data_IF_593882257306
#
_entry.id   IF_593882257306
#
_cell.length_a   1.000
_cell.length_b   1.000
_cell.length_c   1.000
_cell.angle_alpha   90.00
_cell.angle_beta   90.00
_cell.angle_gamma   90.00
#
_symmetry.space_group_name_H-M   'P 1'
#
loop_
_entity.id
_entity.type
_entity.pdbx_description
1 polymer ?
#
# COMPACT_ATOMS: atom_id res chain seq x y z
N UNK A 1 -7.13 16.45 22.84
CA UNK A 1 -6.33 16.72 24.34
C UNK A 1 -5.77 17.88 24.66
N UNK A 2 -4.72 18.07 23.27
CA UNK A 2 -3.63 19.12 23.47
C UNK A 2 -4.49 20.84 23.61
N UNK A 3 -5.63 20.45 22.87
CA UNK A 3 -6.52 21.89 22.85
C UNK A 3 -6.99 22.16 24.38
N UNK A 4 -7.07 21.49 25.14
CA UNK A 4 -7.80 21.99 26.39
C UNK A 4 -7.44 23.11 27.42
N UNK A 5 -7.73 23.68 28.04
CA UNK A 5 -6.91 24.66 28.40
C UNK A 5 -6.83 23.86 30.08
N UNK A 6 -5.49 24.33 30.63
CA UNK A 6 -5.41 23.58 32.11
C UNK A 6 -7.02 23.58 33.17
N UNK A 7 -7.40 24.59 33.18
CA UNK A 7 -8.14 24.95 34.03
C UNK A 7 -9.60 23.72 33.58
N UNK A 8 -10.01 23.61 32.19
CA UNK A 8 -10.83 22.49 32.11
C UNK A 8 -10.70 21.23 32.17
N UNK A 9 -8.72 20.72 31.68
CA UNK A 9 -8.38 19.47 32.03
C UNK A 9 -8.48 18.87 33.48
N UNK A 10 -8.24 19.94 34.78
CA UNK A 10 -8.24 19.72 35.53
C UNK A 10 -9.46 19.94 36.63
N UNK A 11 -10.66 19.81 35.80
CA UNK A 11 -12.39 20.06 36.16
C UNK A 11 -12.89 18.53 35.70
N UNK A 12 -12.11 18.06 34.67
CA UNK A 12 -12.71 16.74 34.02
C UNK A 12 -11.87 15.82 35.29
N UNK A 13 -12.41 15.07 35.53
CA UNK A 13 -11.71 13.90 36.56
C UNK A 13 -11.88 12.93 35.26
N UNK A 14 -11.05 13.01 34.64
CA UNK A 14 -10.75 11.64 33.68
C UNK A 14 -10.14 10.25 34.50
N UNK A 15 -10.95 9.51 34.02
CA UNK A 15 -10.30 8.03 34.48
C UNK A 15 -9.85 7.70 32.93
N UNK A 16 -8.48 7.60 32.75
CA UNK A 16 -8.31 7.07 31.26
C UNK A 16 -7.93 5.43 31.72
N UNK A 17 -8.42 5.32 30.34
CA UNK A 17 -8.28 3.65 30.82
C UNK A 17 -7.58 3.09 29.26
N UNK A 18 -6.42 2.87 29.36
CA UNK A 18 -5.66 2.28 28.52
C UNK A 18 -5.74 1.06 27.49
N UNK A 19 -6.26 0.76 26.40
CA UNK A 19 -6.18 -0.49 25.39
C UNK A 19 -4.80 -0.35 25.17
N UNK A 20 -3.71 -1.18 25.36
CA UNK A 20 -2.56 -2.08 24.79
C UNK A 20 -3.01 -2.64 23.46
N UNK A 21 -1.74 -2.58 22.40
CA UNK A 21 -2.01 -3.34 21.57
C UNK A 21 -2.29 -4.90 21.61
N UNK A 22 -2.83 -5.67 20.98
CA UNK A 22 -2.56 -7.01 21.23
C UNK A 22 -1.40 -8.03 21.00
N UNK A 23 -0.58 -8.76 21.86
CA UNK A 23 0.12 -9.27 21.49
C UNK A 23 -0.33 -10.67 21.05
N UNK A 24 0.87 -11.73 20.30
CA UNK A 24 0.44 -12.68 19.49
C UNK A 24 -0.11 -14.10 20.03
N UNK A 25 0.09 -13.99 21.58
CA UNK A 25 -1.06 -14.92 22.45
C UNK A 25 -2.52 -14.37 22.63
N UNK A 26 -2.47 -13.36 22.45
CA UNK A 26 -4.09 -12.57 22.44
C UNK A 26 -4.55 -12.71 21.59
N UNK A 27 -3.96 -12.21 20.45
CA UNK A 27 -4.26 -12.48 18.88
C UNK A 27 -4.70 -14.50 18.69
N UNK A 28 -3.80 -14.82 18.99
CA UNK A 28 -4.23 -16.63 19.07
C UNK A 28 -5.48 -16.62 19.79
N UNK A 29 -5.86 -16.40 20.58
CA UNK A 29 -6.97 -16.95 21.73
C UNK A 29 -8.33 -16.43 20.81
N UNK A 30 -7.97 -15.20 20.81
CA UNK A 30 -8.42 -14.19 19.63
C UNK A 30 -9.52 -15.17 18.22
N UNK A 31 -8.14 -15.43 17.78
CA UNK A 31 -8.20 -15.79 16.11
C UNK A 31 -9.22 -17.34 16.53
N UNK A 32 -8.46 -18.34 17.42
CA UNK A 32 -8.95 -19.43 17.81
C UNK A 32 -10.24 -19.19 18.46
N UNK A 33 -11.20 -18.54 19.06
CA UNK A 33 -12.62 -18.45 19.23
C UNK A 33 -13.42 -18.25 18.08
N UNK A 34 -12.53 -16.59 17.05
CA UNK A 34 -13.57 -16.99 15.72
C UNK A 34 -13.07 -18.03 15.00
N UNK A 35 -12.41 -18.76 14.83
CA UNK A 35 -12.22 -19.77 13.91
C UNK A 35 -13.63 -20.89 14.09
N UNK A 36 -13.45 -21.37 15.35
CA UNK A 36 -14.56 -22.39 15.99
C UNK A 36 -15.76 -22.08 15.58
N UNK A 37 -16.30 -20.59 15.31
CA UNK A 37 -17.79 -20.22 14.35
C UNK A 37 -17.66 -20.15 13.03
N UNK A 38 -16.63 -19.58 12.28
CA UNK A 38 -16.66 -19.41 11.57
C UNK A 38 -16.37 -20.25 10.10
N UNK A 39 -15.62 -21.11 10.99
CA UNK A 39 -14.58 -22.26 9.82
C UNK A 39 -15.14 -23.84 10.43
N UNK A 40 -15.68 -24.77 9.46
CA UNK A 40 -15.66 -26.13 9.87
C UNK A 40 -14.73 -26.57 10.29
N UNK A 41 -14.91 -28.25 11.75
CA UNK A 41 -14.02 -28.50 12.18
C UNK A 41 -12.58 -29.18 11.48
N UNK A 42 -11.44 -28.86 11.30
CA UNK A 42 -10.60 -29.67 10.89
C UNK A 42 -10.25 -28.86 9.50
N UNK A 43 -10.52 -27.79 9.44
CA UNK A 43 -10.44 -27.10 8.12
C UNK A 43 -9.31 -26.32 8.15
N UNK A 44 -8.95 -26.02 9.50
CA UNK A 44 -7.49 -24.99 9.51
C UNK A 44 -6.49 -25.92 10.16
N UNK A 45 -4.92 -25.84 9.49
CA UNK A 45 -3.81 -26.72 9.52
C UNK A 45 -3.56 -25.84 10.85
N UNK A 46 -2.77 -26.50 11.47
CA UNK A 46 -2.01 -26.25 12.82
C UNK A 46 -1.04 -25.17 13.10
N UNK A 47 -0.66 -24.33 11.84
CA UNK A 47 -0.18 -23.27 11.76
C UNK A 47 -0.37 -22.24 11.25
N UNK A 48 -2.31 -22.07 10.62
CA UNK A 48 -2.58 -20.81 10.14
C UNK A 48 -2.81 -19.78 11.48
N UNK A 49 -3.73 -20.36 12.25
CA UNK A 49 -3.57 -19.29 13.55
C UNK A 49 -2.87 -19.04 14.16
N UNK A 50 -1.48 -19.28 14.74
CA UNK A 50 -0.37 -18.70 14.57
C UNK A 50 0.45 -17.99 14.24
N UNK A 51 0.50 -18.08 12.71
CA UNK A 51 1.06 -17.62 11.61
C UNK A 51 -0.14 -16.21 11.38
N UNK A 52 -1.28 -16.12 11.46
CA UNK A 52 -1.64 -15.10 11.36
C UNK A 52 -1.93 -14.77 12.13
N UNK A 53 -1.75 -14.79 13.81
CA UNK A 53 -1.74 -14.04 14.85
C UNK A 53 0.13 -13.23 14.92
N UNK A 54 1.10 -14.01 14.59
CA UNK A 54 2.21 -13.25 14.34
C UNK A 54 2.15 -12.13 13.28
N UNK A 55 1.53 -11.85 12.18
CA UNK A 55 1.16 -11.20 11.22
C UNK A 55 0.93 -9.94 12.04
N UNK A 56 -0.60 -9.95 12.78
CA UNK A 56 -1.12 -9.35 13.47
C UNK A 56 -0.20 -8.38 14.44
N UNK A 57 0.37 -9.16 15.38
CA UNK A 57 1.10 -9.02 16.29
C UNK A 57 1.90 -7.33 15.55
N UNK A 58 2.62 -8.19 14.63
CA UNK A 58 4.10 -7.68 14.29
C UNK A 58 3.04 -6.08 13.37
N UNK A 59 1.94 -6.03 12.66
CA UNK A 59 1.53 -5.13 11.93
C UNK A 59 0.52 -4.25 12.81
N UNK A 60 0.74 -3.99 14.02
CA UNK A 60 0.52 -2.82 15.42
C UNK A 60 -0.73 -3.64 16.41
N UNK A 61 -0.59 -4.97 16.35
CA UNK A 61 -1.54 -5.75 17.30
C UNK A 61 -3.06 -5.49 17.16
N UNK A 62 -3.36 -5.31 15.76
CA UNK A 62 -4.93 -4.95 15.40
C UNK A 62 -5.68 -6.95 15.27
N UNK A 63 -6.40 -6.96 16.46
CA UNK A 63 -7.56 -8.66 15.94
C UNK A 63 -7.84 -7.96 14.55
N UNK A 64 -8.55 -6.83 14.31
CA UNK A 64 -9.70 -6.64 13.07
C UNK A 64 -8.64 -7.58 11.85
N UNK A 65 -7.07 -6.59 12.05
CA UNK A 65 -6.20 -7.24 10.45
C UNK A 65 -5.88 -8.92 10.63
N UNK A 66 -5.82 -9.50 11.87
CA UNK A 66 -5.64 -10.55 12.26
C UNK A 66 -6.70 -11.91 11.33
N UNK A 67 -8.36 -10.91 11.87
CA UNK A 67 -9.41 -11.67 11.60
C UNK A 67 -9.53 -11.36 9.73
N UNK A 68 -9.78 -10.59 9.46
CA UNK A 68 -9.30 -10.46 7.65
C UNK A 68 -8.28 -11.01 6.78
N UNK A 69 -7.20 -11.55 7.71
CA UNK A 69 -6.10 -12.38 7.06
C UNK A 69 -6.47 -13.43 7.07
N UNK A 70 -7.32 -13.92 8.12
CA UNK A 70 -7.78 -15.41 8.26
C UNK A 70 -8.72 -15.49 7.26
N UNK A 71 -9.42 -14.97 7.01
CA UNK A 71 -10.80 -14.84 6.28
C UNK A 71 -10.26 -15.03 4.69
N UNK A 72 -8.87 -14.11 4.54
CA UNK A 72 -9.01 -14.29 3.32
C UNK A 72 -8.00 -15.68 2.88
N UNK A 73 -7.30 -16.01 3.04
CA UNK A 73 -6.36 -17.28 3.52
C UNK A 73 -7.73 -18.51 3.25
N UNK A 74 -8.87 -18.18 3.64
CA UNK A 74 -10.04 -19.23 3.76
C UNK A 74 -10.43 -18.98 2.44
N UNK A 75 -10.75 -17.56 1.85
CA UNK A 75 -11.21 -17.65 0.36
C UNK A 75 -10.13 -18.16 -0.82
N UNK A 76 -8.62 -17.80 -0.32
CA UNK A 76 -7.70 -18.43 -1.19
C UNK A 76 -8.24 -19.78 -1.07
N UNK A 77 -7.60 -20.81 0.08
CA UNK A 77 -8.11 -21.89 0.09
C UNK A 77 -9.56 -22.25 -0.63
N UNK A 78 -10.39 -21.77 -0.92
CA UNK A 78 -11.61 -22.17 -1.77
C UNK A 78 -11.56 -21.64 -2.94
N UNK A 79 -11.36 -20.70 -3.68
CA UNK A 79 -10.81 -19.94 -4.97
C UNK A 79 -9.67 -21.60 -5.34
N UNK A 80 -8.72 -21.53 -4.47
CA UNK A 80 -8.03 -23.01 -4.81
C UNK A 80 -8.54 -24.67 -5.08
N UNK A 81 -9.83 -24.36 -4.47
CA UNK A 81 -10.54 -25.43 -4.39
C UNK A 81 -10.21 -26.66 -3.68
N UNK A 82 -9.67 -26.57 -2.38
CA UNK A 82 -8.79 -27.12 -1.44
C UNK A 82 -9.76 -27.19 -0.20
N UNK A 83 -9.69 -28.23 0.30
CA UNK A 83 -10.71 -28.58 1.73
C UNK A 83 -9.96 -28.15 2.86
N UNK A 84 -8.57 -27.71 3.09
CA UNK A 84 -7.92 -27.46 3.84
C UNK A 84 -7.12 -26.27 3.75
N UNK A 85 -6.98 -25.18 4.44
CA UNK A 85 -6.57 -23.86 4.73
C UNK A 85 -4.89 -24.22 5.07
N UNK A 86 -4.07 -24.01 4.40
CA UNK A 86 -2.70 -23.86 4.93
C UNK A 86 -1.45 -22.61 5.24
N UNK A 87 0.01 -22.53 5.63
CA UNK A 87 0.19 -21.24 5.20
C UNK A 87 0.29 -20.74 4.48
N UNK A 88 0.35 -21.40 2.82
CA UNK A 88 0.45 -20.78 1.84
C UNK A 88 -0.64 -20.50 1.72
N UNK A 89 -1.66 -20.30 2.03
CA UNK A 89 -2.98 -19.84 2.03
C UNK A 89 -3.24 -18.50 2.88
N UNK A 90 -2.15 -18.77 3.84
CA UNK A 90 -1.97 -17.19 4.52
C UNK A 90 -1.77 -16.09 4.20
N UNK A 91 0.12 -16.28 3.29
CA UNK A 91 0.84 -15.79 2.62
C UNK A 91 -0.26 -15.00 1.39
N UNK A 92 -0.58 -16.41 0.48
CA UNK A 92 -1.77 -15.47 -0.55
C UNK A 92 -2.88 -14.53 -0.40
N UNK A 93 -3.47 -14.61 0.70
CA UNK A 93 -4.22 -13.87 1.55
C UNK A 93 -4.01 -12.68 2.01
N UNK A 94 -2.55 -12.97 2.42
CA UNK A 94 -2.15 -11.45 2.79
C UNK A 94 -1.59 -10.59 2.14
N UNK A 95 -1.03 -11.06 0.75
CA UNK A 95 -0.65 -10.07 -0.69
C UNK A 95 -1.84 -9.82 -1.05
N UNK A 96 -3.26 -10.75 -1.42
CA UNK A 96 -4.24 -10.08 -1.89
C UNK A 96 -4.99 -9.22 -1.03
N UNK A 97 -4.84 -9.21 0.44
CA UNK A 97 -5.46 -7.64 0.99
C UNK A 97 -3.90 -6.89 1.09
N UNK A 98 -2.86 -6.71 1.20
CA UNK A 98 -1.84 -5.94 0.47
C UNK A 98 -2.63 -5.09 -1.23
N UNK A 99 -2.51 -5.93 -1.79
CA UNK A 99 -2.80 -5.35 -3.46
C UNK A 99 -4.10 -4.70 -3.16
N UNK A 100 -5.21 -5.61 -2.55
CA UNK A 100 -6.20 -4.55 -2.21
C UNK A 100 -6.21 -2.86 -1.74
N UNK A 101 -5.59 -3.16 -0.72
CA UNK A 101 -5.17 -1.91 0.31
C UNK A 101 -4.73 -0.49 -0.98
N UNK A 102 -3.58 -1.23 -1.98
CA UNK A 102 -3.02 -0.56 -2.78
C UNK A 102 -4.34 0.07 -3.65
N UNK A 103 -4.76 -0.61 -4.30
CA UNK A 103 -6.34 -0.46 -5.19
C UNK A 103 -7.12 0.44 -4.71
N UNK A 104 -7.66 0.29 -3.19
CA UNK A 104 -8.16 1.51 -2.81
C UNK A 104 -7.40 2.52 -2.70
N UNK A 105 -6.29 2.82 -2.03
CA UNK A 105 -5.71 3.80 -1.93
C UNK A 105 -5.42 4.56 -3.12
N UNK A 106 -5.01 4.24 -4.30
CA UNK A 106 -4.79 4.41 -5.37
C UNK A 106 -5.94 4.86 -6.11
N UNK A 107 -7.65 4.28 -5.95
CA UNK A 107 -8.71 4.61 -6.43
C UNK A 107 -9.54 5.62 -5.63
N UNK A 108 -9.22 6.20 -4.49
CA UNK A 108 -9.21 7.18 -3.60
C UNK A 108 -8.51 8.57 -3.80
N UNK A 109 -7.53 8.07 -5.82
CA UNK A 109 -6.48 9.58 -5.62
C UNK A 109 -7.51 10.54 -6.94
N UNK A 110 -7.37 11.78 -7.08
CA UNK A 110 -7.68 12.42 -7.82
C UNK A 110 -7.11 12.40 -9.17
N UNK A 111 -7.43 12.62 -10.27
CA UNK A 111 -6.95 12.17 -11.59
C UNK A 111 -5.47 13.02 -11.43
N UNK A 112 -5.27 14.09 -10.86
CA UNK A 112 -4.07 14.52 -11.39
C UNK A 112 -3.26 14.16 -10.03
N UNK A 113 -3.77 13.38 -8.74
CA UNK A 113 -2.67 12.35 -8.47
C UNK A 113 -2.44 10.93 -8.33
N UNK A 114 -3.42 9.97 -9.78
CA UNK A 114 -2.61 9.17 -10.36
C UNK A 114 -2.06 9.76 -11.45
N UNK A 115 -1.73 10.95 -12.26
CA UNK A 115 -0.84 11.58 -13.34
C UNK A 115 0.18 11.75 -13.12
N UNK A 116 0.19 12.29 -11.03
CA UNK A 116 2.19 12.04 -10.95
C UNK A 116 2.18 11.00 -10.35
N UNK A 117 1.43 10.19 -9.79
CA UNK A 117 2.16 8.22 -9.45
C UNK A 117 2.05 7.63 -10.90
N UNK A 118 1.84 7.99 -12.08
CA UNK A 118 2.49 7.42 -13.50
C UNK A 118 3.74 8.35 -13.77
N UNK A 119 3.56 9.30 -13.53
CA UNK A 119 5.01 10.14 -13.85
C UNK A 119 6.02 9.72 -12.74
N UNK A 120 5.78 8.92 -11.70
CA UNK A 120 6.63 8.75 -10.90
C UNK A 120 6.75 6.90 -11.21
N UNK A 121 6.07 6.52 -11.50
CA UNK A 121 6.52 4.77 -11.77
C UNK A 121 7.50 4.29 -13.21
N UNK A 122 6.89 5.51 -13.99
CA UNK A 122 7.78 5.44 -15.31
C UNK A 122 9.48 6.11 -15.42
N UNK A 123 9.21 6.98 -14.10
CA UNK A 123 10.76 7.36 -13.88
C UNK A 123 11.76 6.05 -12.65
N UNK A 124 10.42 5.57 -12.41
CA UNK A 124 11.08 3.90 -11.61
C UNK A 124 11.66 2.72 -12.83
N UNK A 125 10.46 2.66 -13.38
CA UNK A 125 10.90 1.66 -14.66
C UNK A 125 12.25 2.12 -15.20
N UNK A 126 12.25 3.09 -15.34
CA UNK A 126 13.21 3.80 -16.07
C UNK A 126 14.72 3.90 -15.36
N UNK A 127 14.93 3.31 -14.53
CA UNK A 127 16.01 3.43 -12.95
C UNK A 127 15.98 4.53 -13.11
N UNK A 128 15.82 5.80 -12.72
CA UNK A 128 15.59 7.24 -12.55
C UNK A 128 15.49 7.35 -11.04
N UNK A 129 14.53 6.58 -10.77
CA UNK A 129 14.43 7.08 -9.24
C UNK A 129 15.60 6.66 -7.99
N UNK A 130 15.77 7.12 -6.82
CA UNK A 130 14.89 8.66 -6.15
C UNK A 130 15.67 9.77 -6.88
N UNK A 131 13.82 10.12 -7.09
CA UNK A 131 13.62 11.83 -7.97
C UNK A 131 13.41 13.18 -6.64
N UNK A 132 13.78 14.11 -7.34
CA UNK A 132 13.12 15.14 -6.82
C UNK A 132 11.74 15.99 -7.22
N UNK A 133 11.07 16.44 -6.63
CA UNK A 133 9.91 16.97 -7.41
C UNK A 133 10.28 18.07 -8.28
N UNK A 134 11.13 18.69 -8.43
CA UNK A 134 11.42 19.08 -9.96
C UNK A 134 12.00 18.31 -11.10
N UNK A 135 12.18 17.01 -10.94
CA UNK A 135 12.87 15.92 -11.62
C UNK A 135 11.18 15.15 -12.24
N UNK A 136 9.74 15.18 -11.50
CA UNK A 136 8.77 14.30 -11.54
C UNK A 136 8.02 15.06 -12.61
N UNK A 137 8.38 16.81 -12.17
CA UNK A 137 7.47 17.95 -12.81
C UNK A 137 7.41 17.67 -14.16
N UNK A 138 8.66 17.70 -15.34
CA UNK A 138 8.42 17.20 -16.24
C UNK A 138 7.49 16.47 -16.93
N UNK A 139 7.92 15.18 -16.80
CA UNK A 139 7.02 13.92 -16.97
C UNK A 139 5.67 14.01 -16.20
N UNK A 140 5.10 14.52 -15.09
CA UNK A 140 3.87 14.89 -14.76
C UNK A 140 3.02 15.92 -16.09
N UNK A 141 4.16 16.83 -16.19
CA UNK A 141 3.14 17.92 -17.34
C UNK A 141 3.19 17.34 -18.53
N UNK A 142 3.67 16.35 -18.97
CA UNK A 142 3.56 15.88 -20.09
C UNK A 142 2.41 14.98 -19.81
N UNK A 143 1.94 13.98 -18.89
CA UNK A 143 1.07 13.20 -19.11
C UNK A 143 -0.49 13.93 -18.77
N UNK A 144 0.09 15.27 -18.20
CA UNK A 144 -0.81 16.23 -18.10
C UNK A 144 -1.87 16.36 -19.50
N UNK A 145 -0.89 16.96 -20.34
CA UNK A 145 -1.09 16.86 -21.78
C UNK A 145 -1.54 16.08 -22.32
N UNK A 146 -1.50 14.78 -22.16
CA UNK A 146 -1.91 13.52 -22.66
C UNK A 146 -3.12 13.57 -22.41
N UNK A 147 -3.51 13.31 -21.06
CA UNK A 147 -4.94 13.45 -21.00
C UNK A 147 -5.65 14.82 -20.87
N UNK A 148 -5.67 15.49 -21.89
CA UNK A 148 -5.99 16.82 -21.86
C UNK A 148 -6.75 17.74 -20.65
N UNK A 149 -5.59 17.73 -19.90
CA UNK A 149 -5.69 18.74 -18.59
C UNK A 149 -4.22 19.44 -18.51
N UNK A 150 -4.77 20.54 -17.81
CA UNK A 150 -4.26 21.83 -17.39
C UNK A 150 -3.07 21.36 -16.62
N UNK A 151 -1.53 21.51 -16.30
CA UNK A 151 -0.52 21.00 -14.91
C UNK A 151 -0.98 22.08 -14.34
N UNK A 152 -0.84 21.62 -13.03
CA UNK A 152 -0.93 22.26 -11.74
C UNK A 152 0.23 22.69 -11.51
N UNK A 153 0.13 23.96 -10.76
CA UNK A 153 1.15 24.88 -9.97
C UNK A 153 2.34 23.46 -9.20
N UNK A 154 3.65 24.22 -9.14
CA UNK A 154 4.76 23.68 -8.74
C UNK A 154 4.19 22.72 -6.67
N UNK A 155 3.23 23.97 -6.19
CA UNK A 155 2.72 23.50 -4.86
C UNK A 155 1.87 22.35 -4.84
N UNK A 156 0.81 22.32 -5.55
CA UNK A 156 0.22 21.18 -5.65
C UNK A 156 0.18 20.02 -6.48
N UNK A 157 1.41 20.37 -7.34
CA UNK A 157 1.90 18.91 -7.49
C UNK A 157 2.66 18.03 -6.16
N UNK A 158 3.31 18.85 -5.60
CA UNK A 158 4.35 18.42 -3.95
C UNK A 158 2.97 17.83 -3.06
N UNK A 159 1.61 18.50 -3.43
CA UNK A 159 0.14 18.24 -2.32
C UNK A 159 0.23 16.83 -2.79
N UNK A 160 -0.08 16.45 -3.67
CA UNK A 160 0.07 15.00 -4.22
C UNK A 160 1.07 14.15 -3.86
N UNK A 161 2.22 14.15 -3.94
CA UNK A 161 3.42 13.64 -3.72
C UNK A 161 3.53 13.56 -2.37
N UNK A 162 3.30 13.96 -1.43
CA UNK A 162 2.54 14.30 0.20
C UNK A 162 1.49 13.17 0.32
N UNK A 163 0.60 13.20 -0.05
CA UNK A 163 -0.54 12.12 -0.22
C UNK A 163 -0.04 10.88 -0.93
N UNK A 164 0.64 10.79 -1.65
CA UNK A 164 0.67 9.61 -2.08
C UNK A 164 1.99 8.61 -0.83
N UNK A 165 2.71 9.79 -0.11
CA UNK A 165 3.47 9.13 0.61
C UNK A 165 3.12 8.67 1.94
N UNK A 166 1.57 9.60 2.49
CA UNK A 166 0.94 9.02 3.28
C UNK A 166 -0.02 7.89 2.86
N UNK A 167 -0.32 7.61 2.03
CA UNK A 167 -0.81 6.60 1.67
C UNK A 167 0.38 4.94 1.36
N UNK A 168 1.46 5.38 1.46
CA UNK A 168 2.53 4.44 1.69
C UNK A 168 2.94 4.28 0.61
N UNK A 169 2.36 4.50 -0.87
CA UNK A 169 2.81 4.31 -2.05
C UNK A 169 4.29 4.44 -2.40
N UNK A 170 4.79 5.71 -2.08
CA UNK A 170 5.98 6.04 -1.88
C UNK A 170 6.78 6.34 -0.90
N UNK A 171 8.24 6.45 -1.20
CA UNK A 171 9.07 6.21 -0.02
C UNK A 171 9.14 8.46 -0.08
N UNK A 172 9.83 8.79 1.55
CA UNK A 172 10.34 10.43 0.95
C UNK A 172 11.61 10.11 1.81
N UNK A 173 12.42 10.62 1.43
CA UNK A 173 13.86 10.97 1.78
C UNK A 173 14.09 12.36 1.95
N UNK A 174 14.76 12.86 3.46
CA UNK A 174 14.86 14.67 3.21
C UNK A 174 16.17 14.25 2.97
N UNK A 175 17.03 15.17 2.29
CA UNK A 175 18.88 15.60 1.76
C UNK A 175 18.73 16.76 2.51
N UNK A 176 20.28 17.01 3.03
CA UNK A 176 20.74 18.17 3.39
C UNK A 176 21.96 18.46 3.09
N UNK A 177 22.16 19.14 1.27
CA UNK A 177 23.49 19.25 1.24
C UNK A 177 24.48 20.51 1.47
N UNK A 178 24.18 20.93 2.92
CA UNK A 178 24.42 22.13 3.51
C UNK A 178 24.19 23.31 2.92
N UNK A 179 25.08 24.45 2.99
CA UNK A 179 24.95 25.80 3.12
C UNK A 179 24.89 26.05 1.10
N UNK A 180 25.51 25.17 0.37
CA UNK A 180 25.23 25.15 -0.87
C UNK A 180 24.21 24.60 -1.62
N UNK A 181 23.64 23.48 -1.14
CA UNK A 181 22.54 22.99 -1.96
C UNK A 181 21.13 22.63 -1.01
N UNK A 182 21.05 22.90 0.33
CA UNK A 182 20.06 23.61 1.25
C UNK A 182 19.22 21.82 1.81
N UNK A 183 17.61 22.26 2.02
CA UNK A 183 17.32 20.64 1.91
C UNK A 183 16.46 20.53 1.14
N UNK A 184 16.43 19.18 0.60
CA UNK A 184 14.94 18.80 -0.32
C UNK A 184 14.97 17.43 -0.31
N UNK A 185 13.67 17.30 -0.45
CA UNK A 185 13.13 15.90 -0.95
C UNK A 185 13.33 14.94 -2.05
N UNK A 186 14.20 13.66 -1.71
CA UNK A 186 13.64 12.91 -2.57
C UNK A 186 12.37 11.52 -2.72
N UNK A 187 12.10 11.16 -3.55
CA UNK A 187 11.10 10.31 -3.79
C UNK A 187 11.61 9.28 -4.87
N UNK A 188 10.75 8.32 -4.21
CA UNK A 188 10.87 6.74 -4.78
C UNK A 188 9.72 6.04 -4.80
N UNK A 189 9.02 4.85 -5.54
CA UNK A 189 8.29 4.21 -5.24
C UNK A 189 8.76 3.30 -3.70
N UNK A 190 7.25 2.97 -3.25
CA UNK A 190 7.72 1.96 -2.27
C UNK A 190 7.11 0.53 -2.50
N UNK A 191 6.29 0.61 -3.54
CA UNK A 191 5.93 -0.52 -4.23
C UNK A 191 6.19 -0.77 -5.26
N UNK A 192 6.06 -2.32 -5.75
CA UNK A 192 6.35 -2.88 -6.74
C UNK A 192 5.32 -2.27 -7.88
N UNK A 193 6.12 -1.35 -9.03
CA UNK A 193 5.78 -1.22 -10.18
C UNK A 193 4.86 -2.02 -10.93
N UNK A 194 4.94 -2.98 -11.49
CA UNK A 194 3.76 -3.93 -11.79
C UNK A 194 2.63 -3.93 -11.24
N UNK A 195 2.47 -3.66 -9.86
CA UNK A 195 1.45 -3.94 -9.12
C UNK A 195 0.49 -2.37 -8.72
N UNK A 196 1.77 -1.41 -9.27
CA UNK A 196 0.73 0.09 -8.79
C UNK A 196 0.29 -0.17 -10.50
N UNK A 197 1.15 -0.32 -11.13
CA UNK A 197 0.49 -0.33 -12.63
C UNK A 197 -1.00 -0.73 -12.88
N UNK A 198 -0.69 -1.95 -12.45
CA UNK A 198 -2.43 -2.85 -12.70
C UNK A 198 -3.18 -2.21 -11.98
N UNK A 199 -3.20 -1.09 -10.78
CA UNK A 199 -4.15 -0.65 -9.94
C UNK A 199 -4.47 0.39 -10.57
N UNK A 200 -3.54 1.02 -11.47
CA UNK A 200 -3.95 2.30 -11.92
C UNK A 200 -4.64 2.14 -13.39
N UNK A 201 -4.58 0.87 -14.12
CA UNK A 201 -5.43 0.31 -15.10
C UNK A 201 -6.46 0.08 -14.71
N UNK A 202 -6.78 -0.64 -14.20
CA UNK A 202 -7.88 -0.67 -12.96
C UNK A 202 -8.82 0.21 -13.12
N UNK A 203 -8.15 1.35 -12.04
CA UNK A 203 -8.85 2.81 -11.62
C UNK A 203 -9.24 3.75 -13.25
N UNK A 204 -8.05 3.86 -13.99
CA UNK A 204 -8.44 5.04 -14.81
C UNK A 204 -8.90 4.45 -16.16
N UNK A 205 -9.09 3.48 -16.60
CA UNK A 205 -9.94 2.85 -17.76
C UNK A 205 -10.38 3.16 -18.41
N UNK A 206 -11.59 4.18 -17.44
CA UNK A 206 -12.59 5.19 -17.97
C UNK A 206 -12.33 5.87 -18.47
N UNK A 207 -11.15 6.78 -18.55
CA UNK A 207 -10.11 7.98 -18.93
C UNK A 207 -8.94 7.66 -20.49
N UNK A 208 -9.10 6.61 -20.26
CA UNK A 208 -7.95 6.19 -21.82
C UNK A 208 -6.85 6.36 -21.51
N UNK A 209 -6.75 6.89 -20.39
CA UNK A 209 -5.01 7.38 -20.39
C UNK A 209 -3.65 6.29 -20.37
N UNK A 210 -4.35 5.46 -19.37
CA UNK A 210 -3.21 4.31 -19.44
C UNK A 210 -2.08 3.64 -20.74
N UNK A 211 -3.04 3.28 -21.74
CA UNK A 211 -2.91 3.46 -23.01
C UNK A 211 -1.38 4.46 -23.70
N UNK A 212 -1.67 5.56 -23.37
CA UNK A 212 -0.66 6.55 -24.19
C UNK A 212 0.05 7.30 -23.17
N UNK A 213 0.28 6.62 -21.50
CA UNK A 213 1.11 6.87 -20.76
C UNK A 213 1.98 5.70 -21.13
N UNK A 214 1.55 4.51 -21.76
CA UNK A 214 2.68 3.27 -21.57
C UNK A 214 3.21 3.11 -23.40
N UNK A 215 2.12 3.74 -23.68
CA UNK A 215 3.17 4.42 -25.35
C UNK A 215 4.26 5.18 -25.47
N UNK A 216 3.94 5.96 -24.61
CA UNK A 216 5.10 7.54 -24.44
C UNK A 216 6.27 6.71 -23.82
N UNK A 217 6.17 5.62 -22.74
CA UNK A 217 7.57 5.22 -22.34
C UNK A 217 8.07 3.92 -23.01
N UNK A 218 7.19 3.64 -24.24
CA UNK A 218 8.17 2.48 -25.13
C UNK A 218 8.16 1.27 -24.14
N UNK A 219 6.92 1.07 -22.63
CA UNK A 219 7.46 0.20 -21.83
C UNK A 219 6.22 -1.12 -22.65
N UNK A 220 6.55 -2.44 -22.74
CA UNK A 220 5.83 -3.11 -23.15
C UNK A 220 4.91 -3.96 -21.41
N UNK A 221 3.67 -3.55 -21.39
CA UNK A 221 2.79 -3.90 -19.94
C UNK A 221 3.22 -5.35 -19.56
N UNK A 222 3.11 -5.93 -20.63
CA UNK A 222 3.39 -7.49 -20.35
C UNK A 222 4.44 -7.86 -19.68
N UNK A 223 5.71 -7.01 -20.01
CA UNK A 223 6.50 -6.96 -19.28
C UNK A 223 7.35 -6.92 -18.08
N UNK A 224 6.53 -6.06 -17.60
CA UNK A 224 6.48 -5.89 -16.04
C UNK A 224 5.77 -6.35 -15.36
N UNK A 225 4.47 -7.24 -15.77
CA UNK A 225 4.22 -8.14 -14.97
C UNK A 225 4.84 -9.51 -14.95
N UNK A 226 5.37 -9.99 -15.58
CA UNK A 226 6.19 -11.07 -15.66
C UNK A 226 7.74 -11.18 -14.84
N UNK A 227 8.48 -9.59 -14.58
CA UNK A 227 9.93 -9.48 -13.56
C UNK A 227 8.29 -9.35 -12.07
N UNK A 228 7.53 -9.42 -11.88
CA UNK A 228 7.18 -9.99 -10.55
C UNK A 228 6.88 -11.16 -10.40
N UNK A 229 6.85 -12.30 -11.15
CA UNK A 229 6.58 -13.52 -10.72
C UNK A 229 8.05 -14.15 -10.92
N UNK A 230 8.85 -13.53 -11.42
CA UNK A 230 10.29 -14.46 -11.63
C UNK A 230 11.06 -14.16 -10.20
N UNK A 231 10.95 -13.13 -8.95
CA UNK A 231 11.43 -12.62 -8.37
C UNK A 231 11.33 -13.47 -6.77
N UNK A 232 10.39 -14.29 -6.89
CA UNK A 232 10.06 -15.52 -5.82
C UNK A 232 10.82 -16.80 -5.37
N UNK A 233 11.94 -16.93 -6.43
CA UNK A 233 13.05 -18.07 -6.80
C UNK A 233 14.09 -17.62 -6.50
N UNK A 234 15.26 -17.11 -5.56
CA UNK A 234 16.35 -17.45 -5.58
C UNK A 234 16.64 -17.83 -3.91
N UNK A 235 16.68 -18.97 -3.39
CA UNK A 235 17.41 -19.39 -2.20
C UNK A 235 18.17 -18.77 -2.06
N UNK A 236 18.51 -18.82 -0.04
CA UNK A 236 18.88 -18.84 0.52
C UNK A 236 18.92 -19.47 2.07
#
# INVERSE_FOLDING_TARGET
>A
RDDLSPKVRSSLCEQEIHFPAYDANDLRQILSQRAGVAFHDGVLADEVIPLCAAYGAKDAGDARQSLDLLMSAGDMAREAGTETVTADHVEAGRDELERGRIQEGIGGLTEHGHLVLYALVTLDLEGETPVRSRDVRPRYTRFAELANRDPLVPRRMRDHLSELAMLGIISVTERNEGRRGGTYREYALDLDPALVLSALEETVESVGIHDSVMDFVDIDPREVTNAGENATITEY
#
